data_IF_821376226189
#
_entry.id   IF_821376226189
#
_cell.length_a   1.000
_cell.length_b   1.000
_cell.length_c   1.000
_cell.angle_alpha   90.00
_cell.angle_beta   90.00
_cell.angle_gamma   90.00
#
_symmetry.space_group_name_H-M   'P 1'
#
loop_
_entity.id
_entity.type
_entity.pdbx_description
1 polymer ?
#
# COMPACT_ATOMS: atom_id res chain seq x y z
N UNK A 1 3.21 -38.78 -5.60
CA UNK A 1 3.84 -37.54 -6.22
C UNK A 1 4.65 -37.62 -6.44
N UNK A 2 5.86 -37.48 -7.06
CA UNK A 2 6.80 -37.24 -6.71
C UNK A 2 7.24 -36.47 -5.87
N UNK A 3 8.75 -36.47 -4.93
CA UNK A 3 9.02 -35.29 -4.49
C UNK A 3 9.71 -33.79 -4.74
N UNK A 4 10.21 -34.53 -6.34
CA UNK A 4 10.92 -33.34 -7.28
C UNK A 4 9.76 -32.38 -7.49
N UNK A 5 8.52 -32.77 -7.93
CA UNK A 5 7.72 -31.92 -8.32
C UNK A 5 7.23 -31.23 -7.36
N UNK A 6 7.01 -31.00 -6.69
CA UNK A 6 6.61 -30.81 -4.91
C UNK A 6 7.50 -29.28 -4.88
N UNK A 7 8.88 -30.14 -5.08
CA UNK A 7 9.82 -29.04 -4.75
C UNK A 7 10.01 -27.61 -5.83
N UNK A 8 9.80 -28.89 -7.16
CA UNK A 8 9.64 -27.43 -8.44
C UNK A 8 8.33 -26.77 -8.12
N UNK A 9 7.23 -26.66 -7.77
CA UNK A 9 6.14 -26.33 -7.64
C UNK A 9 6.00 -25.30 -6.82
N UNK A 10 6.80 -25.29 -5.46
CA UNK A 10 7.17 -24.86 -4.61
C UNK A 10 8.46 -23.37 -4.71
N UNK A 11 9.35 -23.84 -5.03
CA UNK A 11 10.52 -22.51 -6.48
C UNK A 11 9.85 -21.60 -6.80
N UNK A 12 8.92 -22.20 -7.58
CA UNK A 12 8.10 -21.24 -8.54
C UNK A 12 7.03 -20.57 -8.07
N UNK A 13 6.35 -20.70 -6.91
CA UNK A 13 5.52 -19.95 -6.08
C UNK A 13 5.70 -18.93 -5.35
N UNK A 14 7.06 -19.65 -4.72
CA UNK A 14 7.38 -18.55 -3.90
C UNK A 14 8.14 -17.13 -4.19
N UNK A 15 7.50 -16.45 -3.90
CA UNK A 15 7.97 -14.91 -3.91
C UNK A 15 8.88 -14.57 -2.87
N UNK A 16 9.80 -13.68 -3.32
CA UNK A 16 10.90 -12.87 -2.59
C UNK A 16 9.99 -11.56 -1.93
N UNK A 17 10.90 -11.47 -0.26
CA UNK A 17 10.41 -10.15 0.51
C UNK A 17 9.86 -9.24 -0.38
N UNK A 18 10.90 -8.93 -1.32
CA UNK A 18 11.09 -7.32 -2.29
C UNK A 18 9.32 -7.63 -3.35
N UNK A 19 9.50 -8.58 -3.70
CA UNK A 19 8.17 -8.77 -4.67
C UNK A 19 6.99 -8.76 -3.60
N UNK A 20 6.68 -9.91 -2.72
CA UNK A 20 6.02 -9.55 -2.02
C UNK A 20 5.56 -8.24 -1.08
N UNK A 21 6.11 -7.08 -1.09
CA UNK A 21 6.27 -5.89 -0.61
C UNK A 21 5.68 -5.35 -1.93
N UNK A 22 6.20 -5.54 -2.72
CA UNK A 22 5.46 -5.00 -3.99
C UNK A 22 4.23 -5.11 -4.53
N UNK A 23 3.87 -6.32 -4.45
CA UNK A 23 2.35 -6.88 -5.00
C UNK A 23 1.54 -6.61 -3.41
N UNK A 24 1.88 -6.26 -2.41
CA UNK A 24 1.19 -5.55 -1.07
C UNK A 24 0.80 -4.52 -1.42
N UNK A 25 1.93 -3.58 -1.73
CA UNK A 25 1.65 -2.14 -1.71
C UNK A 25 0.68 -2.04 -3.11
N UNK A 26 0.82 -2.34 -4.49
CA UNK A 26 0.19 -2.94 -5.50
C UNK A 26 -1.29 -3.04 -5.15
N UNK A 27 -1.35 -4.29 -4.44
CA UNK A 27 -3.04 -4.52 -4.28
C UNK A 27 -3.66 -3.30 -2.95
N UNK A 28 -3.28 -2.12 -2.75
CA UNK A 28 -3.50 -1.65 -1.63
C UNK A 28 -4.35 -0.55 -2.58
N UNK A 29 -4.07 -0.29 -4.47
CA UNK A 29 -4.19 0.94 -5.30
C UNK A 29 -4.74 0.51 -6.54
N UNK A 30 -4.85 -0.73 -6.87
CA UNK A 30 -5.27 -1.40 -8.00
C UNK A 30 -5.39 -2.79 -8.12
N UNK A 31 -6.06 -4.06 -8.46
CA UNK A 31 -6.55 -5.02 -8.40
C UNK A 31 -5.33 -5.93 -9.06
N UNK A 32 -4.82 -6.56 -8.10
CA UNK A 32 -3.93 -8.23 -8.02
C UNK A 32 -4.67 -8.78 -9.43
N UNK A 33 -3.66 -9.54 -9.97
CA UNK A 33 -3.61 -11.25 -10.43
C UNK A 33 -4.48 -11.94 -9.73
N UNK A 34 -5.46 -13.17 -9.96
CA UNK A 34 -5.60 -14.30 -9.21
C UNK A 34 -4.35 -14.68 -8.09
N UNK A 35 -3.25 -15.15 -9.57
CA UNK A 35 -2.12 -15.93 -9.64
C UNK A 35 -1.42 -15.04 -8.69
N UNK A 36 -1.15 -13.79 -8.34
CA UNK A 36 -0.02 -12.78 -7.71
C UNK A 36 -0.60 -12.93 -6.39
N UNK A 37 -2.32 -12.86 -6.39
CA UNK A 37 -3.03 -12.72 -4.85
C UNK A 37 -2.90 -14.02 -4.14
N UNK A 38 -2.61 -15.28 -4.69
CA UNK A 38 -2.79 -16.49 -4.73
C UNK A 38 -1.13 -16.84 -3.73
N UNK A 39 -0.21 -16.48 -4.55
CA UNK A 39 1.14 -16.21 -4.48
C UNK A 39 1.28 -15.41 -3.13
N UNK A 40 1.02 -14.53 -3.38
CA UNK A 40 0.90 -13.35 -2.54
C UNK A 40 0.51 -13.63 -0.87
N UNK A 41 -0.60 -14.63 -0.96
CA UNK A 41 -1.21 -15.16 0.11
C UNK A 41 -0.54 -16.14 1.00
N UNK A 42 0.47 -17.49 -0.09
CA UNK A 42 1.08 -18.02 0.45
C UNK A 42 2.70 -17.46 1.02
N UNK A 43 3.29 -16.14 0.59
CA UNK A 43 4.25 -15.61 0.99
C UNK A 43 3.92 -15.53 2.51
N UNK A 44 2.52 -14.73 2.86
CA UNK A 44 2.70 -13.90 4.01
C UNK A 44 2.44 -15.30 5.41
N UNK A 45 1.81 -16.45 4.76
CA UNK A 45 1.88 -17.46 5.76
C UNK A 45 2.77 -17.94 6.03
N UNK A 46 3.90 -18.03 5.29
CA UNK A 46 5.22 -18.47 5.85
C UNK A 46 6.08 -17.38 5.91
N UNK A 47 6.07 -15.74 5.93
CA UNK A 47 6.93 -15.38 6.31
C UNK A 47 6.40 -13.96 7.38
N UNK A 48 7.09 -14.27 8.59
CA UNK A 48 6.45 -13.25 9.69
C UNK A 48 6.90 -12.13 9.45
N UNK A 49 7.97 -11.69 8.25
CA UNK A 49 8.42 -9.89 8.54
C UNK A 49 7.10 -9.25 7.12
N UNK A 50 6.86 -10.24 6.20
CA UNK A 50 6.22 -9.69 5.68
C UNK A 50 4.30 -9.31 6.06
N UNK A 51 4.38 -10.19 6.89
CA UNK A 51 2.74 -10.15 7.56
C UNK A 51 2.74 -9.00 8.64
N UNK A 52 4.08 -8.60 9.43
CA UNK A 52 4.00 -7.83 9.91
C UNK A 52 4.21 -6.67 9.40
N UNK A 53 4.74 -6.43 8.34
CA UNK A 53 4.86 -5.00 6.88
C UNK A 53 3.65 -5.12 6.71
N UNK A 54 2.24 -6.09 6.48
CA UNK A 54 1.15 -5.95 5.94
C UNK A 54 0.14 -4.88 7.08
N UNK A 55 0.55 -5.62 8.46
CA UNK A 55 -0.28 -4.76 9.98
C UNK A 55 0.34 -3.78 9.74
N UNK A 56 1.49 -3.10 9.56
CA UNK A 56 2.03 -2.04 9.98
C UNK A 56 1.65 -0.68 8.70
N UNK A 57 1.62 -0.97 7.56
CA UNK A 57 1.53 -0.43 6.05
C UNK A 57 -0.40 0.10 6.33
N UNK A 58 -1.25 -0.90 6.49
CA UNK A 58 -2.55 -0.84 7.40
C UNK A 58 -3.06 -0.28 8.12
N UNK A 59 -2.52 0.08 9.20
CA UNK A 59 -2.18 1.15 10.16
C UNK A 59 -2.50 2.23 10.07
N UNK A 60 -1.01 2.31 9.16
CA UNK A 60 -0.42 3.94 8.76
C UNK A 60 -1.48 4.24 7.77
N UNK A 61 -2.10 3.57 6.65
CA UNK A 61 -3.22 4.18 6.10
C UNK A 61 -4.11 4.36 6.83
N UNK A 62 -4.69 3.81 7.79
CA UNK A 62 -5.86 3.91 8.45
C UNK A 62 -5.55 5.36 9.12
N UNK A 63 -4.17 5.25 9.92
CA UNK A 63 -4.17 6.96 10.43
C UNK A 63 -4.25 7.90 9.75
N UNK A 64 -3.77 7.67 8.15
CA UNK A 64 -3.55 9.37 7.58
C UNK A 64 -4.78 9.06 7.20
N UNK A 65 -5.62 8.59 6.68
CA UNK A 65 -7.20 8.42 6.75
C UNK A 65 -8.04 9.44 7.91
N UNK A 66 -7.81 8.61 8.98
CA UNK A 66 -8.34 9.76 10.44
C UNK A 66 -7.76 10.99 10.64
N UNK A 67 -6.65 11.23 10.42
CA UNK A 67 -6.11 12.53 10.19
C UNK A 67 -6.71 13.38 9.34
N UNK A 68 -6.65 12.78 7.58
CA UNK A 68 -7.81 13.66 6.47
C UNK A 68 -9.11 14.05 7.05
N UNK A 69 -9.84 13.18 8.21
CA UNK A 69 -11.41 13.48 8.12
C UNK A 69 -11.18 14.27 9.99
N UNK A 70 -9.70 14.51 9.86
CA UNK A 70 -10.17 16.26 11.20
C UNK A 70 -10.82 17.39 10.36
N UNK A 71 -11.74 17.52 11.25
CA UNK A 71 -12.98 18.61 10.94
C UNK A 71 -11.81 19.94 10.76
N UNK A 72 -12.29 20.62 9.81
CA UNK A 72 -11.64 21.72 9.87
C UNK A 72 -11.20 22.89 10.72
N UNK A 73 -12.05 22.43 11.88
CA UNK A 73 -12.32 23.53 12.79
C UNK A 73 -11.16 23.58 14.00
N UNK A 74 -10.84 22.78 13.87
CA UNK A 74 -9.27 22.62 14.60
C UNK A 74 -7.95 22.52 13.72
N UNK A 75 -7.89 22.74 12.74
CA UNK A 75 -6.37 23.25 11.87
C UNK A 75 -6.42 24.81 11.89
N UNK A 76 -5.03 24.30 13.08
CA UNK A 76 -4.46 25.98 13.11
C UNK A 76 -3.66 26.97 12.08
N UNK A 77 -3.49 25.82 11.41
CA UNK A 77 -2.44 26.59 10.06
C UNK A 77 -3.46 26.22 8.82
N UNK A 78 -4.19 27.45 8.40
CA UNK A 78 -4.78 27.46 6.93
C UNK A 78 -4.23 28.56 6.06
N UNK A 79 -3.63 28.14 4.82
CA UNK A 79 -3.37 29.59 4.23
C UNK A 79 -3.94 31.03 4.16
N UNK A 80 -3.48 31.47 4.46
CA UNK A 80 -3.94 33.63 4.43
C UNK A 80 -4.56 33.44 3.00
N UNK A 81 -5.64 34.13 2.85
CA UNK A 81 -6.15 34.83 1.48
C UNK A 81 -5.21 35.33 0.68
N UNK A 82 -3.90 35.83 1.43
CA UNK A 82 -2.94 36.15 0.09
C UNK A 82 -2.47 34.95 -0.51
N UNK A 83 -2.05 33.88 0.48
CA UNK A 83 -1.52 32.97 -0.61
C UNK A 83 -2.56 31.93 -1.14
N UNK A 84 -3.93 31.88 -0.73
CA UNK A 84 -5.01 31.76 -1.82
C UNK A 84 -4.89 32.41 -2.74
N UNK A 85 -4.93 33.27 -3.09
CA UNK A 85 -5.05 34.52 -3.91
C UNK A 85 -4.39 33.93 -5.55
N UNK A 86 -2.88 34.31 -4.30
CA UNK A 86 -1.88 33.44 -5.24
C UNK A 86 -1.80 32.48 -6.22
N UNK A 87 -2.03 31.14 -5.15
CA UNK A 87 -2.47 30.34 -6.24
C UNK A 87 -3.98 30.34 -6.82
N UNK A 88 -4.27 30.93 -7.08
CA UNK A 88 -5.59 30.99 -8.22
C UNK A 88 -4.90 31.97 -9.36
N UNK A 89 -4.52 33.27 -8.85
CA UNK A 89 -3.48 33.75 -10.39
C UNK A 89 -2.70 33.02 -10.78
N UNK A 90 -2.14 31.80 -10.46
CA UNK A 90 -0.94 30.76 -11.20
C UNK A 90 -2.18 30.07 -12.06
N UNK A 91 -3.17 29.47 -11.66
CA UNK A 91 -4.20 28.63 -12.02
C UNK A 91 -4.42 29.49 -13.31
N UNK A 92 -5.14 30.11 -13.28
CA UNK A 92 -6.06 31.27 -14.09
C UNK A 92 -5.24 31.95 -15.31
N UNK A 93 -3.63 32.01 -14.68
CA UNK A 93 -2.80 32.83 -15.73
C UNK A 93 -2.01 31.60 -16.97
N UNK A 94 -2.74 30.49 -16.57
CA UNK A 94 -2.07 29.35 -17.49
C UNK A 94 -2.98 28.96 -18.68
#
# INVERSE_FOLDING_TARGET
MSNDIIKNIKNNMMLSCDTATLLLTKGEYEKLSLMDELRLKMHLASCKLCRRFEEQTAEMNQQIRDFSNIDNTKITHKLTDNQKNKLSDIIDNK
#
